data_IF_990319638096
#
_entry.id   IF_990319638096
#
_cell.length_a   1.000
_cell.length_b   1.000
_cell.length_c   1.000
_cell.angle_alpha   90.00
_cell.angle_beta   90.00
_cell.angle_gamma   90.00
#
_symmetry.space_group_name_H-M   'P 1'
#
loop_
_entity.id
_entity.type
_entity.pdbx_description
1 polymer ?
#
# COMPACT_ATOMS: atom_id res chain seq x y z
N UNK A 1 77.94 -5.44 7.43
CA UNK A 1 77.84 -4.72 6.14
C UNK A 1 76.75 -5.63 4.95
N UNK A 2 75.56 -5.58 4.75
CA UNK A 2 74.67 -6.22 4.00
C UNK A 2 73.97 -7.59 3.73
N UNK A 3 72.92 -8.22 4.53
CA UNK A 3 71.63 -7.78 3.79
C UNK A 3 71.14 -8.93 2.90
N UNK A 4 69.76 -9.41 2.84
CA UNK A 4 69.11 -9.18 3.27
C UNK A 4 67.98 -10.86 3.68
N UNK A 5 67.14 -11.03 4.48
CA UNK A 5 66.31 -11.99 5.16
C UNK A 5 64.91 -11.96 3.54
N UNK A 6 64.70 -13.72 3.28
CA UNK A 6 63.38 -13.86 2.58
C UNK A 6 62.60 -13.78 3.34
N UNK A 7 61.61 -12.86 3.00
CA UNK A 7 60.04 -12.46 3.33
C UNK A 7 59.48 -13.36 2.46
N UNK A 8 58.89 -14.57 2.91
CA UNK A 8 57.83 -14.88 2.06
C UNK A 8 56.53 -14.56 2.63
N UNK A 9 56.17 -13.52 1.69
CA UNK A 9 54.64 -12.58 1.91
C UNK A 9 53.51 -13.33 1.27
N UNK A 10 52.54 -13.97 2.11
CA UNK A 10 51.44 -15.06 2.27
C UNK A 10 50.59 -13.64 1.69
N UNK A 11 50.51 -13.14 0.33
CA UNK A 11 49.08 -12.70 -0.24
C UNK A 11 47.97 -13.17 0.36
N UNK A 12 47.01 -13.00 1.58
CA UNK A 12 46.02 -13.42 1.40
C UNK A 12 44.78 -12.07 0.90
N UNK A 13 44.78 -12.53 -0.79
CA UNK A 13 43.71 -11.73 -1.48
C UNK A 13 42.39 -12.47 -0.63
N UNK A 14 42.00 -11.70 0.57
CA UNK A 14 40.87 -11.27 0.86
C UNK A 14 39.82 -10.90 0.60
N UNK A 15 39.21 -11.78 -1.36
CA UNK A 15 38.34 -11.33 -1.70
C UNK A 15 36.84 -10.95 -0.61
N UNK A 16 36.64 -9.83 -0.38
CA UNK A 16 35.34 -9.39 -0.20
C UNK A 16 34.40 -10.01 -1.34
N UNK A 17 34.18 -11.04 -1.23
CA UNK A 17 32.53 -11.02 -1.42
C UNK A 17 32.03 -10.47 -1.36
N UNK A 18 31.08 -9.44 -1.57
CA UNK A 18 30.34 -8.59 -1.51
C UNK A 18 28.70 -9.42 -0.95
N UNK A 19 28.67 -10.00 -0.38
CA UNK A 19 27.51 -11.04 0.40
C UNK A 19 26.13 -9.45 0.02
N UNK A 20 25.73 -9.41 -1.03
CA UNK A 20 24.38 -8.87 -1.36
C UNK A 20 23.50 -9.90 -0.64
N UNK A 21 23.47 -9.59 1.28
CA UNK A 21 22.18 -9.82 1.68
C UNK A 21 20.91 -9.52 1.42
N UNK A 22 20.09 -9.75 -0.25
CA UNK A 22 18.81 -9.36 0.17
C UNK A 22 18.16 -9.52 1.83
N UNK A 23 18.13 -8.06 2.48
CA UNK A 23 17.66 -8.17 3.61
C UNK A 23 16.52 -9.29 3.57
N UNK A 24 16.07 -9.81 4.93
CA UNK A 24 14.77 -10.76 5.03
C UNK A 24 13.82 -9.78 5.52
N UNK A 25 14.13 -8.57 5.73
CA UNK A 25 13.29 -7.51 6.29
C UNK A 25 12.19 -6.57 5.48
N UNK A 26 12.23 -6.87 4.08
CA UNK A 26 11.55 -6.79 2.80
C UNK A 26 10.29 -7.71 2.34
N UNK A 27 9.19 -7.50 2.60
CA UNK A 27 7.96 -8.30 1.92
C UNK A 27 7.54 -7.54 0.97
N UNK A 28 7.30 -7.77 -0.45
CA UNK A 28 6.58 -7.14 -1.60
C UNK A 28 4.92 -7.92 -1.37
N UNK A 29 4.30 -7.24 -1.61
CA UNK A 29 2.80 -7.49 -1.29
C UNK A 29 1.92 -7.25 -2.34
N UNK A 30 1.94 -8.11 -3.79
CA UNK A 30 0.56 -7.64 -4.85
C UNK A 30 -0.93 -8.21 -3.92
N UNK A 31 -1.80 -6.82 -4.34
CA UNK A 31 -3.36 -7.22 -4.23
C UNK A 31 -3.81 -6.64 -5.50
N UNK A 32 -4.53 -7.72 -6.57
CA UNK A 32 -5.34 -7.20 -7.48
C UNK A 32 -6.23 -8.14 -7.33
N UNK A 33 -7.31 -6.66 -8.27
CA UNK A 33 -8.68 -7.72 -8.60
C UNK A 33 -8.44 -8.70 -9.75
N UNK A 34 -9.42 -9.71 -9.24
CA UNK A 34 -9.33 -10.98 -9.65
C UNK A 34 -9.96 -11.48 -10.83
N UNK A 35 -10.17 -10.60 -11.78
CA UNK A 35 -10.97 -10.46 -13.17
C UNK A 35 -12.11 -9.65 -13.57
N UNK A 36 -12.17 -8.72 -12.56
CA UNK A 36 -13.02 -7.37 -12.61
C UNK A 36 -13.98 -7.52 -13.99
N UNK A 37 -15.02 -7.11 -13.66
CA UNK A 37 -15.56 -6.95 -15.17
C UNK A 37 -16.40 -6.35 -15.54
N UNK A 38 -16.65 -4.83 -15.26
CA UNK A 38 -17.56 -3.37 -14.97
C UNK A 38 -18.74 -3.60 -16.08
N UNK A 39 -19.56 -3.72 -15.78
CA UNK A 39 -20.39 -3.81 -16.86
C UNK A 39 -21.10 -2.09 -17.22
N UNK A 40 -20.59 -1.28 -16.91
CA UNK A 40 -21.69 0.29 -16.92
C UNK A 40 -20.14 1.18 -16.40
N UNK A 41 -20.06 2.28 -17.30
CA UNK A 41 -19.31 3.29 -16.89
C UNK A 41 -19.28 3.84 -15.61
N UNK A 42 -18.05 4.11 -15.16
CA UNK A 42 -18.08 4.87 -14.00
C UNK A 42 -18.46 3.54 -12.69
N UNK A 43 -18.29 2.26 -13.01
CA UNK A 43 -18.39 1.68 -12.32
C UNK A 43 -17.38 1.52 -10.90
N UNK A 44 -17.75 1.33 -9.76
CA UNK A 44 -16.89 1.03 -8.40
C UNK A 44 -17.34 -0.40 -8.27
N UNK A 45 -15.72 -0.84 -8.27
CA UNK A 45 -15.73 -2.58 -7.76
C UNK A 45 -14.61 -2.49 -6.83
N UNK A 46 -14.78 -3.26 -5.65
CA UNK A 46 -13.69 -3.62 -4.53
C UNK A 46 -13.64 -5.20 -4.12
N UNK A 47 -12.36 -5.18 -3.74
CA UNK A 47 -12.22 -6.18 -3.37
C UNK A 47 -11.26 -6.20 -1.88
N UNK A 48 -11.08 -7.83 -0.56
CA UNK A 48 -10.75 -7.61 0.36
C UNK A 48 -9.34 -8.39 0.40
N UNK A 49 -8.91 -7.83 1.13
CA UNK A 49 -7.33 -8.71 0.92
C UNK A 49 -6.85 -8.94 2.44
N UNK A 50 -6.29 -10.24 3.08
CA UNK A 50 -5.86 -10.00 4.18
C UNK A 50 -4.71 -9.05 3.86
N UNK A 51 -4.07 -9.39 5.34
CA UNK A 51 -2.87 -9.36 5.40
C UNK A 51 -1.71 -10.10 4.74
N UNK A 52 -0.35 -9.97 4.68
CA UNK A 52 0.66 -11.13 3.97
C UNK A 52 0.99 -11.88 4.79
N UNK A 53 0.44 -13.21 4.96
CA UNK A 53 0.90 -14.66 5.28
C UNK A 53 1.62 -14.23 6.60
N UNK A 54 2.83 -13.64 6.33
CA UNK A 54 3.89 -13.64 7.47
C UNK A 54 3.04 -13.06 8.46
N UNK A 55 2.47 -11.91 7.74
CA UNK A 55 2.15 -10.68 8.99
C UNK A 55 0.93 -11.20 9.67
N UNK A 56 -0.24 -12.12 9.30
CA UNK A 56 -1.56 -12.22 10.17
C UNK A 56 -1.31 -13.01 11.57
N UNK A 57 -0.04 -13.39 11.84
CA UNK A 57 0.29 -14.40 12.83
C UNK A 57 1.26 -13.54 13.73
N UNK A 58 1.64 -12.36 13.33
CA UNK A 58 2.73 -11.57 13.87
C UNK A 58 2.47 -10.79 14.92
N UNK A 59 3.01 -10.93 15.96
CA UNK A 59 3.29 -9.80 16.74
C UNK A 59 4.22 -8.31 16.58
N UNK A 60 4.83 -8.61 15.39
CA UNK A 60 5.79 -7.61 15.55
C UNK A 60 5.35 -6.42 14.37
N UNK A 61 5.10 -5.04 14.49
CA UNK A 61 4.99 -4.24 13.52
C UNK A 61 5.39 -4.97 11.90
N UNK A 62 5.19 -4.60 11.13
CA UNK A 62 5.43 -4.05 10.05
C UNK A 62 4.91 -2.39 9.29
N UNK A 63 5.57 -2.17 8.22
CA UNK A 63 4.98 -0.75 7.70
C UNK A 63 5.34 -0.90 6.22
N UNK A 64 4.06 -0.18 5.71
CA UNK A 64 4.11 0.15 4.29
C UNK A 64 4.90 1.05 3.99
N UNK A 65 6.07 0.90 3.00
CA UNK A 65 6.93 2.02 2.57
C UNK A 65 6.56 2.70 1.24
N UNK A 66 6.24 1.90 0.33
CA UNK A 66 5.80 2.10 -0.77
C UNK A 66 4.65 1.51 -1.29
N UNK A 67 3.54 2.42 -2.47
CA UNK A 67 2.58 2.15 -2.77
C UNK A 67 2.79 2.11 -4.19
N UNK A 68 3.04 0.92 -5.09
CA UNK A 68 3.08 0.77 -6.45
C UNK A 68 1.68 0.80 -7.42
N UNK A 69 1.54 1.36 -8.16
CA UNK A 69 0.33 1.13 -9.09
C UNK A 69 0.21 0.12 -9.70
N UNK A 70 -0.35 -1.20 -10.05
CA UNK A 70 -0.21 -2.33 -10.74
C UNK A 70 -1.37 -2.15 -11.94
N UNK A 71 -2.01 -1.33 -12.43
CA UNK A 71 -3.48 -0.47 -13.18
C UNK A 71 -3.28 -0.47 -14.54
N UNK A 72 -3.99 -0.39 -15.59
CA UNK A 72 -3.83 -0.14 -17.07
C UNK A 72 -4.61 1.12 -16.94
N UNK A 73 -4.19 2.48 -16.98
CA UNK A 73 -4.49 4.14 -16.74
C UNK A 73 -5.45 3.86 -18.43
N UNK A 74 -5.75 3.22 -19.16
CA UNK A 74 -7.08 2.98 -20.12
C UNK A 74 -8.06 2.77 -19.69
N UNK A 75 -8.33 2.07 -18.59
CA UNK A 75 -9.60 1.16 -17.76
C UNK A 75 -10.29 1.88 -16.55
N UNK A 76 -8.29 1.83 -15.75
CA UNK A 76 -8.69 2.34 -13.88
C UNK A 76 -8.79 3.98 -13.72
N UNK A 77 -9.51 4.26 -13.84
CA UNK A 77 -9.68 5.59 -13.75
C UNK A 77 -8.96 6.18 -12.23
N UNK A 78 -9.33 5.75 -11.17
CA UNK A 78 -8.44 5.92 -9.64
C UNK A 78 -8.62 4.38 -9.07
N UNK A 79 -8.08 3.95 -7.68
CA UNK A 79 -8.07 3.10 -6.94
C UNK A 79 -7.42 3.87 -5.39
N UNK A 80 -8.42 3.24 -4.87
CA UNK A 80 -8.31 3.73 -3.31
C UNK A 80 -8.23 2.52 -2.67
N UNK A 81 -7.06 2.34 -1.76
CA UNK A 81 -7.10 1.28 -0.69
C UNK A 81 -6.87 2.18 0.93
N UNK A 82 -8.04 1.45 1.28
CA UNK A 82 -8.45 1.12 2.81
C UNK A 82 -8.07 0.30 3.51
N UNK A 83 -7.95 -0.06 5.24
CA UNK A 83 -7.46 -0.81 5.99
C UNK A 83 -8.91 -1.11 6.67
N UNK A 84 -9.23 -2.53 7.07
CA UNK A 84 -10.07 -2.94 7.84
C UNK A 84 -9.90 -3.69 9.23
N UNK A 85 -10.69 -3.21 9.95
CA UNK A 85 -10.54 -3.68 11.28
C UNK A 85 -10.88 -5.15 11.56
N UNK A 86 -10.88 -5.80 10.94
CA UNK A 86 -11.76 -7.36 10.27
C UNK A 86 -10.46 -7.81 9.36
N UNK A 87 -10.20 -8.75 9.64
CA UNK A 87 -9.40 -10.10 8.79
C UNK A 87 -10.64 -10.27 7.44
N UNK A 88 -10.67 -10.07 6.50
CA UNK A 88 -11.46 -10.88 5.57
C UNK A 88 -11.33 -12.45 5.58
N UNK A 89 -12.26 -13.42 5.19
CA UNK A 89 -12.30 -14.47 4.91
C UNK A 89 -11.49 -14.88 3.78
N UNK A 90 -10.98 -16.15 4.07
CA UNK A 90 -9.47 -16.72 2.91
C UNK A 90 -10.02 -16.59 1.63
N UNK A 91 -11.40 -16.78 1.77
CA UNK A 91 -12.44 -17.02 0.59
C UNK A 91 -13.39 -16.15 -0.72
N UNK A 92 -13.24 -14.71 0.16
CA UNK A 92 -13.80 -13.79 -0.21
C UNK A 92 -13.01 -13.18 -2.20
N UNK A 93 -14.35 -13.41 -3.18
CA UNK A 93 -13.71 -13.28 -4.58
C UNK A 93 -14.54 -11.97 -5.04
N UNK A 94 -15.47 -11.45 -4.35
CA UNK A 94 -15.88 -10.18 -4.55
C UNK A 94 -16.08 -9.65 -3.70
N UNK A 95 -16.15 -8.21 -3.74
CA UNK A 95 -16.92 -7.27 -2.25
C UNK A 95 -18.03 -7.93 -2.07
N UNK A 96 -18.51 -9.09 -1.38
CA UNK A 96 -20.40 -8.59 -1.27
C UNK A 96 -19.86 -7.79 -0.15
N UNK A 97 -21.26 -6.53 0.03
CA UNK A 97 -21.35 -5.84 0.83
C UNK A 97 -21.50 -6.27 1.96
N UNK A 98 -20.58 -7.03 2.88
CA UNK A 98 -20.42 -7.53 3.89
C UNK A 98 -19.61 -6.23 4.64
N UNK A 99 -20.56 -5.81 5.83
CA UNK A 99 -20.31 -4.57 6.62
C UNK A 99 -18.61 -5.23 7.41
N UNK A 100 -17.67 -5.12 6.72
CA UNK A 100 -16.58 -5.03 7.31
C UNK A 100 -16.34 -3.45 7.42
N UNK A 101 -15.53 -3.05 8.65
CA UNK A 101 -15.43 -1.88 8.72
C UNK A 101 -14.03 -1.62 8.10
N UNK A 102 -14.07 -1.23 7.27
CA UNK A 102 -12.82 -0.26 6.53
C UNK A 102 -12.87 1.31 6.32
N UNK A 103 -12.85 1.76 7.68
CA UNK A 103 -12.79 3.53 7.61
C UNK A 103 -11.43 3.69 7.08
N UNK A 104 -10.12 2.92 7.45
CA UNK A 104 -8.89 3.69 7.65
C UNK A 104 -8.24 4.11 6.29
N UNK A 105 -7.75 5.01 5.73
CA UNK A 105 -7.50 5.15 4.43
C UNK A 105 -5.84 5.46 4.46
N UNK A 106 -5.24 3.99 3.52
CA UNK A 106 -4.08 4.05 3.00
C UNK A 106 -3.19 4.78 2.50
N UNK A 107 -4.10 4.76 1.01
CA UNK A 107 -3.63 5.51 -0.11
C UNK A 107 -5.18 5.43 -1.19
N UNK A 108 -4.47 6.51 -2.36
CA UNK A 108 -5.34 7.09 -3.21
C UNK A 108 -4.39 6.89 -4.38
N UNK A 109 -4.63 6.48 -5.60
CA UNK A 109 -4.14 6.62 -7.13
C UNK A 109 -5.20 7.13 -8.18
N UNK A 110 -4.50 8.37 -8.82
CA UNK A 110 -5.52 8.78 -9.60
C UNK A 110 -4.42 7.94 -11.23
N UNK A 111 -5.54 7.92 -12.36
CA UNK A 111 -4.55 7.87 -13.48
C UNK A 111 -3.34 8.38 -13.69
N UNK A 112 -2.39 7.66 -14.15
CA UNK A 112 -1.26 7.79 -14.71
C UNK A 112 -0.56 8.46 -13.70
N UNK A 113 -0.51 8.45 -12.48
CA UNK A 113 0.01 8.94 -11.58
C UNK A 113 1.29 8.16 -10.98
N UNK A 114 2.60 8.48 -10.81
CA UNK A 114 3.42 7.67 -10.67
C UNK A 114 3.10 6.73 -9.00
N UNK A 115 4.42 5.99 -8.68
CA UNK A 115 4.30 5.24 -7.33
C UNK A 115 4.75 6.42 -6.23
N UNK A 116 4.17 5.97 -5.12
CA UNK A 116 4.48 6.50 -4.08
C UNK A 116 5.49 6.12 -3.50
N UNK A 117 6.57 6.71 -2.93
CA UNK A 117 7.15 5.85 -2.29
C UNK A 117 7.22 7.05 -1.14
N UNK A 118 6.88 6.86 0.46
CA UNK A 118 7.39 7.18 1.62
C UNK A 118 8.66 8.38 1.80
N UNK A 119 8.69 9.03 2.47
CA UNK A 119 9.82 9.88 2.84
C UNK A 119 10.92 9.07 3.42
N UNK A 120 12.22 8.92 3.32
CA UNK A 120 13.31 7.58 4.07
C UNK A 120 12.86 7.86 5.53
N UNK A 121 12.63 6.70 6.10
CA UNK A 121 12.24 6.53 7.94
C UNK A 121 10.85 6.66 7.75
N UNK A 122 10.06 6.80 6.87
CA UNK A 122 8.60 7.04 7.12
C UNK A 122 7.77 5.60 6.60
N UNK A 123 6.83 5.29 7.65
CA UNK A 123 6.04 4.34 7.13
C UNK A 123 4.47 3.96 7.53
N UNK A 124 4.02 3.60 6.85
CA UNK A 124 2.37 3.34 7.50
C UNK A 124 2.52 2.18 8.33
N UNK A 125 2.13 2.16 9.74
CA UNK A 125 2.17 1.06 10.70
C UNK A 125 0.81 -0.02 10.33
N UNK A 126 1.64 -1.32 10.02
CA UNK A 126 0.73 -2.77 9.83
C UNK A 126 0.95 -3.27 11.40
N UNK A 127 -0.15 -4.06 11.34
CA UNK A 127 0.06 -5.26 12.75
C UNK A 127 -1.11 -5.92 13.25
N UNK A 128 -1.61 -6.81 13.36
CA UNK A 128 -2.52 -7.89 13.73
C UNK A 128 -3.40 -6.92 14.76
N UNK A 129 -1.94 -7.27 16.00
CA UNK A 129 -2.12 -6.64 17.25
C UNK A 129 -1.64 -5.41 17.72
N UNK A 130 -1.17 -4.61 16.83
CA UNK A 130 -0.51 -3.35 17.39
C UNK A 130 -1.57 -2.49 16.60
N UNK A 131 -2.36 -2.51 15.48
CA UNK A 131 -3.01 -1.42 14.57
C UNK A 131 -4.63 -2.05 14.24
N UNK A 132 -5.37 -1.53 13.92
CA UNK A 132 -6.52 -1.64 13.84
C UNK A 132 -7.02 -2.47 12.42
N UNK A 133 -5.15 -2.51 11.69
CA UNK A 133 -5.57 -3.27 10.51
C UNK A 133 -5.19 -4.78 10.26
N UNK A 134 -6.45 -5.37 9.90
CA UNK A 134 -6.48 -6.90 9.74
C UNK A 134 -5.84 -7.44 8.41
N UNK A 135 -6.50 -6.10 7.48
CA UNK A 135 -6.54 -6.40 5.93
C UNK A 135 -6.87 -5.16 5.55
N UNK A 136 -7.40 -5.47 3.95
CA UNK A 136 -7.16 -4.58 3.26
C UNK A 136 -8.71 -4.57 2.14
N UNK A 137 -9.09 -3.22 1.86
CA UNK A 137 -9.97 -3.14 0.84
C UNK A 137 -9.28 -2.53 -0.29
N UNK A 138 -9.46 -2.97 -1.71
CA UNK A 138 -9.41 -2.32 -2.77
C UNK A 138 -10.17 -1.89 -3.43
N UNK A 139 -10.48 -0.59 -3.46
CA UNK A 139 -11.11 -0.13 -4.85
C UNK A 139 -11.29 0.22 -5.94
N UNK A 140 -11.96 0.14 -7.35
CA UNK A 140 -11.18 0.29 -8.31
C UNK A 140 -12.53 1.01 -8.69
N UNK A 141 -12.28 2.16 -9.44
CA UNK A 141 -13.36 2.84 -10.12
C UNK A 141 -12.74 2.80 -11.45
N UNK A 142 -13.62 2.67 -12.47
CA UNK A 142 -13.56 2.30 -13.76
C UNK A 142 -14.24 3.26 -14.93
N UNK A 143 -13.31 3.81 -15.83
CA UNK A 143 -14.17 4.53 -16.48
C UNK A 143 -14.95 4.05 -17.81
N UNK A 144 -15.08 2.80 -18.11
CA UNK A 144 -15.85 2.19 -19.17
C UNK A 144 -15.93 0.75 -19.02
N UNK A 145 -16.91 -0.03 -19.28
CA UNK A 145 -17.23 -1.62 -19.54
C UNK A 145 -16.25 -1.94 -19.95
N UNK A 146 -16.19 -3.18 -19.49
CA UNK A 146 -15.10 -4.39 -20.42
C UNK A 146 -15.51 -5.26 -20.88
N UNK A 147 -14.80 -5.66 -22.04
CA UNK A 147 -15.48 -7.04 -22.23
C UNK A 147 -14.81 -8.40 -22.12
N UNK A 148 -13.36 -7.35 -21.62
CA UNK A 148 -12.15 -8.99 -20.79
C UNK A 148 -12.15 -8.49 -19.70
N UNK A 149 -11.40 -9.74 -18.62
CA UNK A 149 -11.52 -9.31 -17.10
C UNK A 149 -9.91 -8.33 -16.95
N UNK A 150 -10.45 -7.50 -15.93
CA UNK A 150 -8.84 -6.51 -15.67
C UNK A 150 -8.50 -7.12 -14.24
N UNK A 151 -7.58 -7.09 -14.07
CA UNK A 151 -6.49 -7.45 -13.11
C UNK A 151 -5.73 -6.44 -12.54
N UNK A 152 -6.17 -5.09 -12.69
CA UNK A 152 -5.69 -4.10 -11.89
C UNK A 152 -5.09 -3.70 -10.28
N UNK A 153 -4.11 -3.27 -9.49
CA UNK A 153 -3.86 -3.64 -8.52
C UNK A 153 -3.23 -2.94 -7.98
N UNK A 154 -2.22 -2.95 -6.78
CA UNK A 154 -1.29 -2.47 -6.27
C UNK A 154 -0.57 -2.99 -5.73
N UNK A 155 1.04 -2.99 -5.81
CA UNK A 155 2.41 -4.06 -4.76
C UNK A 155 2.38 -2.58 -3.93
N UNK A 156 2.51 -3.50 -2.12
CA UNK A 156 2.61 -2.87 -1.07
C UNK A 156 4.62 -3.22 -1.18
N UNK A 157 4.93 -2.22 -0.79
CA UNK A 157 6.33 -2.51 -0.36
C UNK A 157 6.34 -2.31 0.89
N UNK A 158 6.88 -2.90 1.55
CA UNK A 158 6.67 -3.71 3.51
C UNK A 158 7.88 -3.84 4.24
N UNK A 159 8.34 -3.13 5.09
CA UNK A 159 9.44 -3.41 5.81
C UNK A 159 8.87 -3.83 6.93
N UNK A 160 9.81 -5.11 7.90
CA UNK A 160 9.33 -6.27 8.97
C UNK A 160 10.61 -5.06 9.96
N UNK A 161 10.84 -4.23 9.83
CA UNK A 161 12.01 -3.41 10.76
C UNK A 161 11.52 -2.01 11.16
N UNK A 162 11.10 -1.28 12.31
CA UNK A 162 10.89 -0.47 12.89
C UNK A 162 11.32 0.59 11.99
N UNK A 163 10.47 1.75 11.72
CA UNK A 163 10.61 2.95 11.53
C UNK A 163 10.45 4.13 12.15
N UNK A 164 11.32 5.16 12.50
CA UNK A 164 11.57 6.30 12.92
C UNK A 164 10.34 7.30 13.29
N UNK A 165 9.32 7.06 11.80
CA UNK A 165 8.65 7.83 11.53
C UNK A 165 7.41 7.30 11.33
N UNK A 166 5.81 6.81 11.61
CA UNK A 166 4.50 7.01 11.30
C UNK A 166 4.25 7.39 10.15
N UNK A 167 3.99 7.07 9.27
CA UNK A 167 2.49 7.74 8.44
C UNK A 167 1.35 7.79 9.43
N UNK A 168 0.51 8.65 9.03
CA UNK A 168 -1.13 8.86 9.31
C UNK A 168 -1.68 9.60 8.46
N UNK A 169 -3.33 9.84 8.75
CA UNK A 169 -4.13 10.62 7.78
C UNK A 169 -5.08 10.98 8.74
N UNK A 170 -4.73 12.43 8.54
CA UNK A 170 -5.71 13.33 9.85
C UNK A 170 -7.07 14.08 8.61
N UNK A 171 -8.24 13.53 8.79
CA UNK A 171 -9.11 13.25 8.06
C UNK A 171 -9.51 15.04 8.91
N UNK A 172 -9.80 15.52 8.15
CA UNK A 172 -10.58 17.43 8.22
C UNK A 172 -11.53 17.11 7.58
N UNK A 173 -13.29 16.69 8.07
CA UNK A 173 -14.52 16.40 7.54
C UNK A 173 -15.23 18.09 7.73
N UNK A 174 -16.31 18.93 6.88
CA UNK A 174 -17.19 19.11 7.03
C UNK A 174 -18.48 18.44 6.68
N UNK A 175 -19.24 18.00 7.78
CA UNK A 175 -20.31 17.26 8.02
C UNK A 175 -21.62 17.77 7.29
N UNK A 176 -21.62 19.37 7.15
CA UNK A 176 -22.80 19.82 6.96
C UNK A 176 -22.57 21.29 5.47
N UNK A 177 -23.03 21.43 4.96
CA UNK A 177 -22.26 22.77 3.93
C UNK A 177 -24.18 22.56 2.97
N UNK A 178 -24.28 24.07 2.66
CA UNK A 178 -25.48 24.35 2.06
C UNK A 178 -24.66 24.83 0.59
N UNK A 179 -25.24 24.48 -0.35
CA UNK A 179 -25.01 25.35 -1.42
C UNK A 179 -26.38 26.07 -2.32
N UNK A 180 -26.78 27.09 -2.28
CA UNK A 180 -27.77 27.93 -3.07
C UNK A 180 -28.19 28.04 -3.95
N UNK A 181 -28.64 27.25 -4.36
CA UNK A 181 -28.75 28.15 -6.39
C UNK A 181 -28.07 29.55 -6.52
N UNK A 182 -28.02 29.57 -7.54
CA UNK A 182 -27.61 30.96 -8.36
C UNK A 182 -26.23 32.19 -7.38
N UNK A 183 -26.12 30.92 -6.18
CA UNK A 183 -25.01 31.65 -5.18
C UNK A 183 -23.44 31.62 -6.51
N UNK A 184 -23.20 32.35 -6.70
CA UNK A 184 -21.40 32.51 -6.73
C UNK A 184 -20.33 31.51 -6.81
N UNK A 185 -20.03 32.29 -5.06
CA UNK A 185 -19.55 32.06 -4.14
C UNK A 185 -19.92 31.55 -2.58
N UNK A 186 -19.07 30.08 -2.35
CA UNK A 186 -19.72 29.69 -0.96
C UNK A 186 -18.27 29.38 -0.63
N UNK A 187 -18.30 29.19 0.68
CA UNK A 187 -17.08 29.00 1.70
C UNK A 187 -17.60 28.02 2.39
N UNK A 188 -17.01 26.92 2.56
CA UNK A 188 -17.25 25.21 3.74
C UNK A 188 -15.95 25.83 5.10
N UNK A 189 -15.56 26.50 5.68
CA UNK A 189 -14.68 26.44 6.28
C UNK A 189 -14.74 24.83 7.35
N UNK A 190 -13.77 24.60 7.81
CA UNK A 190 -13.59 23.65 8.64
C UNK A 190 -12.43 23.85 9.61
N UNK A 191 -11.97 23.75 10.99
CA UNK A 191 -10.72 24.13 11.82
C UNK A 191 -11.09 22.95 12.14
N UNK A 192 -9.68 22.92 12.95
CA UNK A 192 -9.32 21.87 14.50
C UNK A 192 -8.27 22.92 15.25
N UNK A 193 -8.58 22.32 17.17
CA UNK A 193 -6.85 22.70 17.40
C UNK A 193 -6.36 21.97 17.56
#
# INVERSE_FOLDING_TARGET
>A
MLAISLLFGIFIFLSLATLNFASDDTLEYEIHMQGALPKRANEYLSRLFPLPPELQKSYESAFIVEYIPLANSSIAHHMVLHGCSQAPPEHFRQASMQPLDCGILLYAWAMGALPLRLPQGVGFRLGPHETDIKGFRLEVHYRTPLLQPDYSGLRLIILRRSMPLLAGVFLVLATYGELPGHTSHIHLDISCR
#
